data_IF_248487467274
#
_entry.id   IF_248487467274
#
_cell.length_a   1.000
_cell.length_b   1.000
_cell.length_c   1.000
_cell.angle_alpha   90.00
_cell.angle_beta   90.00
_cell.angle_gamma   90.00
#
_symmetry.space_group_name_H-M   'P 1'
#
loop_
_entity.id
_entity.type
_entity.pdbx_description
1 polymer ?
#
# COMPACT_ATOMS: atom_id res chain seq x y z
N UNK A 1 -30.45 -11.30 -0.44
CA UNK A 1 -30.55 -9.85 -0.51
C UNK A 1 -29.23 -9.43 -1.45
N UNK A 2 -29.34 -8.95 -2.47
CA UNK A 2 -28.11 -8.34 -3.02
C UNK A 2 -27.45 -7.38 -2.17
N UNK A 3 -26.43 -7.56 -1.83
CA UNK A 3 -25.10 -6.67 -1.21
C UNK A 3 -25.35 -5.44 -1.93
N UNK A 4 -25.09 -4.57 -0.69
CA UNK A 4 -25.07 -3.03 -1.31
C UNK A 4 -23.44 -2.83 -2.48
N UNK A 5 -23.93 -1.90 -3.71
CA UNK A 5 -22.44 -2.53 -3.85
C UNK A 5 -20.96 -0.80 -3.12
N UNK A 6 -20.31 -1.09 -3.35
CA UNK A 6 -19.01 -0.11 -2.90
C UNK A 6 -18.77 0.70 -4.31
N UNK A 7 -18.59 2.15 -3.59
CA UNK A 7 -18.05 2.97 -5.07
C UNK A 7 -16.73 3.79 -4.02
N UNK A 8 -15.58 4.18 -4.64
CA UNK A 8 -14.90 5.19 -4.55
C UNK A 8 -14.70 6.46 -4.80
N UNK A 9 -14.97 7.23 -3.69
CA UNK A 9 -15.37 8.81 -3.75
C UNK A 9 -14.37 9.52 -4.12
N UNK A 10 -12.93 9.28 -3.75
CA UNK A 10 -12.04 9.76 -3.69
C UNK A 10 -10.84 9.14 -3.43
N UNK A 11 -9.84 9.51 -3.91
CA UNK A 11 -8.04 9.47 -3.60
C UNK A 11 -7.60 10.19 -3.13
N UNK A 12 -6.38 9.40 -2.19
CA UNK A 12 -5.15 11.01 -1.59
C UNK A 12 -4.41 10.50 -1.52
N UNK A 13 -2.72 11.29 -1.60
CA UNK A 13 -1.35 10.86 -1.49
C UNK A 13 -0.78 11.67 -1.06
N UNK A 14 0.05 11.64 -0.13
CA UNK A 14 1.45 12.13 0.49
C UNK A 14 2.43 11.31 1.19
N UNK A 15 3.50 12.49 0.03
CA UNK A 15 5.04 11.84 0.87
C UNK A 15 5.68 13.13 1.35
N UNK A 16 6.48 12.29 1.80
CA UNK A 16 7.69 13.59 2.56
C UNK A 16 8.04 14.64 2.05
N UNK A 17 8.43 15.70 2.35
CA UNK A 17 9.23 16.87 1.01
C UNK A 17 10.62 16.58 0.96
N UNK A 18 10.71 15.95 2.24
CA UNK A 18 12.61 15.21 2.02
C UNK A 18 13.06 14.11 0.86
N UNK A 19 13.53 14.38 0.15
CA UNK A 19 13.95 13.67 -0.95
C UNK A 19 15.96 13.00 -0.82
N UNK A 20 15.42 11.35 -0.72
CA UNK A 20 17.05 11.17 -0.45
C UNK A 20 16.90 10.43 -1.99
N UNK A 21 17.92 11.06 -2.55
CA UNK A 21 18.47 10.57 -4.22
C UNK A 21 19.26 9.36 -3.88
N UNK A 22 19.70 8.32 -4.95
CA UNK A 22 20.85 7.35 -5.04
C UNK A 22 22.04 7.99 -5.07
N UNK A 23 22.71 9.41 -5.58
CA UNK A 23 23.44 10.62 -5.14
C UNK A 23 23.84 10.94 -3.86
N UNK A 24 22.22 10.87 -2.82
CA UNK A 24 23.06 10.93 -1.13
C UNK A 24 23.68 9.77 -1.23
N UNK A 25 22.89 8.52 -1.19
CA UNK A 25 23.57 7.48 -1.18
C UNK A 25 24.65 7.01 -0.99
N UNK A 26 25.38 7.55 -2.10
CA UNK A 26 26.83 6.97 -2.46
C UNK A 26 27.46 7.86 -1.84
N UNK A 27 27.20 8.60 -1.08
CA UNK A 27 28.24 9.51 0.03
C UNK A 27 28.01 8.87 1.62
N UNK A 28 27.39 8.23 1.52
CA UNK A 28 27.46 7.39 3.11
C UNK A 28 27.50 5.49 3.09
N UNK A 29 27.22 4.91 1.73
CA UNK A 29 27.36 3.46 1.06
C UNK A 29 27.92 3.15 -0.02
N UNK A 30 28.83 2.07 0.00
CA UNK A 30 29.98 1.86 -1.07
C UNK A 30 28.73 1.22 -2.06
N UNK A 31 28.50 2.21 -2.92
CA UNK A 31 27.14 2.22 -3.99
C UNK A 31 27.37 3.11 -5.01
N UNK A 32 26.67 3.35 -5.99
CA UNK A 32 26.63 4.18 -6.77
C UNK A 32 25.08 3.96 -7.58
N UNK A 33 24.42 5.61 -8.58
CA UNK A 33 23.03 5.45 -9.05
C UNK A 33 22.98 4.26 -9.64
N UNK A 34 23.49 4.10 -11.04
CA UNK A 34 23.64 3.36 -11.66
C UNK A 34 23.39 2.12 -11.53
N UNK A 35 24.34 1.63 -10.03
CA UNK A 35 23.93 0.36 -9.65
C UNK A 35 22.96 -0.07 -8.86
N UNK A 36 22.24 1.08 -8.24
CA UNK A 36 21.01 1.09 -7.38
C UNK A 36 19.96 0.93 -8.96
N UNK A 37 20.03 1.69 -9.56
CA UNK A 37 18.82 1.93 -10.69
C UNK A 37 18.16 0.66 -11.24
N UNK A 38 20.09 0.12 -11.73
CA UNK A 38 19.83 -0.90 -12.68
C UNK A 38 19.13 -2.08 -12.09
N UNK A 39 19.46 -2.36 -10.20
CA UNK A 39 18.66 -3.17 -9.98
C UNK A 39 17.44 -3.07 -8.93
N UNK A 40 16.73 -2.14 -8.82
CA UNK A 40 15.43 -1.33 -8.89
C UNK A 40 14.86 -0.57 -9.33
N UNK A 41 15.28 0.09 -10.06
CA UNK A 41 14.16 1.40 -10.81
C UNK A 41 14.29 2.17 -10.26
N UNK A 42 14.92 2.49 -9.21
CA UNK A 42 14.53 3.57 -8.06
C UNK A 42 15.71 4.81 -8.44
N UNK A 43 15.48 6.36 -8.23
CA UNK A 43 16.07 6.65 -8.18
C UNK A 43 16.07 7.81 -6.78
N UNK A 44 15.37 7.86 -6.77
CA UNK A 44 15.20 8.62 -4.94
C UNK A 44 13.97 8.15 -4.32
N UNK A 45 13.66 8.56 -3.09
CA UNK A 45 12.62 7.76 -2.11
C UNK A 45 12.84 9.28 -1.16
N UNK A 46 11.48 9.33 -0.46
CA UNK A 46 11.18 10.19 0.31
C UNK A 46 11.10 9.81 1.71
N UNK A 47 11.77 10.89 2.43
CA UNK A 47 12.11 10.42 3.81
C UNK A 47 11.38 11.58 4.95
N UNK A 48 10.55 10.76 5.86
CA UNK A 48 9.96 11.66 6.62
C UNK A 48 11.10 12.24 7.50
N UNK A 49 10.63 13.38 8.32
CA UNK A 49 11.38 14.02 9.44
C UNK A 49 11.22 13.28 10.86
N UNK A 50 12.16 13.59 11.48
CA UNK A 50 12.66 12.85 12.87
C UNK A 50 10.95 13.06 13.86
N UNK A 51 10.43 14.21 13.70
CA UNK A 51 9.64 14.51 14.52
C UNK A 51 7.90 14.15 13.73
N UNK A 52 7.98 13.72 12.34
CA UNK A 52 6.80 13.04 11.90
C UNK A 52 6.37 11.72 12.21
N UNK A 53 4.99 11.18 12.04
CA UNK A 53 4.79 10.05 12.72
C UNK A 53 3.63 9.89 11.67
N UNK A 54 3.39 8.63 11.41
CA UNK A 54 2.79 7.55 10.25
C UNK A 54 1.01 8.12 10.22
N UNK A 55 1.00 8.87 11.37
CA UNK A 55 -0.74 9.48 11.22
C UNK A 55 -0.55 10.73 10.62
N UNK A 56 0.63 11.42 11.10
CA UNK A 56 0.10 12.71 10.38
C UNK A 56 0.55 12.68 8.80
N UNK A 57 1.37 11.82 8.04
CA UNK A 57 1.21 11.20 6.70
C UNK A 57 -0.14 10.87 6.29
N UNK A 58 -0.75 9.91 6.65
CA UNK A 58 -1.86 9.50 6.92
C UNK A 58 -3.11 10.32 6.67
N UNK A 59 -2.73 11.51 7.39
CA UNK A 59 -4.16 12.42 7.84
C UNK A 59 -3.83 13.41 6.77
N UNK A 60 -2.13 13.76 5.71
CA UNK A 60 -2.36 14.76 4.44
C UNK A 60 -2.90 14.31 3.37
N UNK A 61 -3.10 12.24 3.24
CA UNK A 61 -3.33 11.59 2.63
C UNK A 61 -4.86 11.78 2.55
N UNK A 62 -5.17 11.62 3.40
CA UNK A 62 -7.13 11.31 3.81
C UNK A 62 -7.29 12.96 3.68
N UNK A 63 -7.24 13.84 4.09
CA UNK A 63 -7.67 15.42 4.10
C UNK A 63 -8.13 15.30 2.31
N UNK A 64 -6.65 14.57 1.46
CA UNK A 64 -6.60 15.00 -0.03
C UNK A 64 -8.10 14.27 -0.96
N UNK A 65 -7.81 12.57 0.05
CA UNK A 65 -9.23 11.71 -0.60
C UNK A 65 -10.48 12.73 0.08
N UNK A 66 -10.61 12.80 1.15
CA UNK A 66 -11.98 13.50 1.79
C UNK A 66 -12.10 14.54 0.68
N UNK A 67 -11.05 15.82 0.76
CA UNK A 67 -11.84 17.25 -0.63
C UNK A 67 -12.21 16.41 -1.45
N UNK A 68 -11.45 15.28 -2.29
CA UNK A 68 -12.27 14.38 -4.06
C UNK A 68 -13.31 13.98 -3.65
N UNK A 69 -13.53 13.49 -2.77
CA UNK A 69 -14.98 12.88 -1.99
C UNK A 69 -15.91 13.46 -1.56
N UNK A 70 -15.56 14.56 -1.78
CA UNK A 70 -16.54 16.16 -1.39
C UNK A 70 -16.89 15.69 0.25
N UNK A 71 -16.22 15.27 0.99
CA UNK A 71 -17.32 15.44 2.07
C UNK A 71 -16.04 15.57 3.68
N UNK A 72 -16.26 15.82 5.19
CA UNK A 72 -15.84 16.16 5.68
C UNK A 72 -16.07 15.29 7.31
N UNK A 73 -14.76 14.98 8.22
CA UNK A 73 -14.73 13.77 9.26
C UNK A 73 -15.83 13.47 9.75
N UNK A 74 -16.80 14.13 9.58
CA UNK A 74 -18.43 13.83 10.58
C UNK A 74 -19.37 12.94 10.10
N UNK A 75 -18.75 12.72 8.68
CA UNK A 75 -19.09 11.66 7.46
C UNK A 75 -18.59 10.39 7.25
N UNK A 76 -17.38 10.32 7.98
CA UNK A 76 -16.87 8.77 8.17
C UNK A 76 -17.21 8.02 9.72
N UNK A 77 -18.08 6.81 9.11
CA UNK A 77 -18.39 5.64 10.12
C UNK A 77 -17.05 4.66 10.41
N UNK A 78 -16.47 4.60 9.17
CA UNK A 78 -15.18 3.88 9.72
C UNK A 78 -13.78 4.73 9.09
N UNK A 79 -12.76 3.85 10.35
CA UNK A 79 -11.35 4.43 9.53
C UNK A 79 -10.50 3.25 9.17
N UNK A 80 -10.35 2.49 8.79
CA UNK A 80 -8.81 1.34 8.19
C UNK A 80 -8.05 1.81 8.37
N UNK A 81 -7.00 1.60 9.10
CA UNK A 81 -5.28 2.15 8.76
C UNK A 81 -4.48 1.12 8.38
N UNK A 82 -3.74 0.75 7.19
CA UNK A 82 -2.98 -0.23 7.20
C UNK A 82 -1.73 0.17 7.41
N UNK A 83 -1.00 -0.37 8.31
CA UNK A 83 0.90 -0.14 8.28
C UNK A 83 1.44 -1.39 9.04
N UNK A 84 2.27 -1.44 8.75
CA UNK A 84 3.47 -1.81 10.06
C UNK A 84 4.50 -1.24 10.28
N UNK A 85 4.09 0.08 10.50
CA UNK A 85 5.07 1.35 11.39
C UNK A 85 4.34 2.17 12.05
N UNK A 86 3.41 1.64 12.73
CA UNK A 86 2.29 2.20 13.26
C UNK A 86 2.94 3.42 14.18
N UNK A 87 2.17 4.61 14.85
CA UNK A 87 2.82 5.64 15.55
C UNK A 87 3.63 4.91 16.58
N UNK A 88 2.47 4.01 17.15
CA UNK A 88 2.36 3.21 18.81
C UNK A 88 1.95 1.87 18.58
N UNK A 89 2.59 0.87 18.88
CA UNK A 89 2.07 -0.36 19.47
C UNK A 89 0.39 -0.39 20.06
N UNK A 90 0.38 0.54 20.81
CA UNK A 90 -0.88 0.91 21.74
C UNK A 90 -0.95 2.72 21.84
N UNK A 91 -2.18 2.89 21.40
CA UNK A 91 -2.93 2.50 21.39
C UNK A 91 -2.51 2.33 19.95
N UNK A 92 -3.68 2.20 18.89
CA UNK A 92 -3.83 1.82 17.33
C UNK A 92 -3.35 3.15 16.56
N UNK A 93 -2.27 2.56 15.23
CA UNK A 93 -2.11 4.21 14.48
C UNK A 93 -3.72 5.20 13.96
N UNK A 94 -4.31 4.05 13.88
CA UNK A 94 -5.96 4.27 13.39
C UNK A 94 -6.51 5.55 14.60
N UNK A 95 -6.42 5.31 15.61
CA UNK A 95 -6.95 6.32 16.89
C UNK A 95 -6.26 7.72 16.68
N UNK A 96 -5.01 7.38 16.33
CA UNK A 96 -4.19 8.93 16.68
C UNK A 96 -4.56 9.49 15.29
N UNK A 97 -4.94 8.91 14.15
CA UNK A 97 -5.71 9.55 12.62
C UNK A 97 -6.78 9.85 12.94
N UNK A 98 -8.12 9.10 13.58
CA UNK A 98 -9.30 9.59 13.85
C UNK A 98 -9.06 10.76 14.70
N UNK A 99 -8.18 11.04 15.72
CA UNK A 99 -8.52 12.46 16.39
C UNK A 99 -7.55 13.46 15.59
N UNK A 100 -6.35 13.21 14.61
CA UNK A 100 -6.14 14.31 13.70
C UNK A 100 -7.03 14.79 13.03
N UNK A 101 -8.19 14.15 12.28
CA UNK A 101 -8.88 14.64 11.67
C UNK A 101 -10.16 15.00 12.07
N UNK A 102 -10.48 14.98 13.49
CA UNK A 102 -11.29 14.94 14.40
C UNK A 102 -12.62 13.94 14.12
N UNK A 103 -12.69 13.14 13.32
CA UNK A 103 -13.61 12.01 13.06
C UNK A 103 -14.32 11.45 14.57
N UNK A 104 -14.80 12.37 15.76
CA UNK A 104 -15.43 11.67 16.77
C UNK A 104 -15.84 10.45 16.43
N UNK A 105 -17.14 10.54 15.48
CA UNK A 105 -18.11 9.41 15.16
C UNK A 105 -17.41 8.03 14.57
N UNK A 106 -16.23 8.11 13.97
CA UNK A 106 -16.11 6.83 13.25
C UNK A 106 -15.23 5.59 14.29
N UNK A 107 -15.43 4.23 14.05
CA UNK A 107 -15.00 3.70 14.97
C UNK A 107 -13.28 3.27 13.72
N UNK A 108 -12.25 3.10 14.87
CA UNK A 108 -10.79 3.25 14.24
C UNK A 108 -9.86 1.98 14.60
N UNK A 109 -9.49 1.21 13.88
CA UNK A 109 -8.74 0.35 13.98
C UNK A 109 -7.43 0.27 12.72
N UNK A 110 -6.14 -0.26 13.23
CA UNK A 110 -4.80 -1.23 12.57
C UNK A 110 -5.65 -2.28 11.83
N UNK A 111 -4.99 -2.53 10.09
CA UNK A 111 -5.11 -3.69 9.69
C UNK A 111 -3.31 -3.98 9.74
N UNK A 112 -2.80 -5.21 9.55
CA UNK A 112 -1.15 -5.38 9.12
C UNK A 112 -1.08 -6.69 8.63
N UNK A 113 -0.67 -6.29 6.88
CA UNK A 113 -0.72 -7.30 6.04
C UNK A 113 0.76 -6.89 5.04
N UNK A 114 1.24 -6.54 5.73
CA UNK A 114 2.90 -5.90 5.01
C UNK A 114 2.35 -5.17 4.00
N UNK A 115 3.08 -5.08 2.43
CA UNK A 115 2.79 -4.76 1.65
C UNK A 115 1.48 -4.50 1.13
N UNK A 116 0.98 -5.90 1.42
CA UNK A 116 -0.37 -5.90 0.97
C UNK A 116 -1.60 -4.94 1.63
N UNK A 117 -1.38 -4.67 2.33
CA UNK A 117 -2.13 -3.81 3.89
C UNK A 117 -2.90 -2.97 3.24
N UNK A 118 -2.85 -2.54 2.01
CA UNK A 118 -4.07 -1.65 1.82
C UNK A 118 -5.07 -2.20 1.04
N UNK A 119 -4.98 -3.66 0.25
CA UNK A 119 -6.07 -4.47 -0.41
C UNK A 119 -6.86 -5.26 0.54
N UNK A 120 -5.76 -5.45 1.82
CA UNK A 120 -6.64 -6.11 2.87
C UNK A 120 -7.34 -4.92 3.51
N UNK A 121 -7.37 -3.96 3.62
CA UNK A 121 -7.92 -2.87 4.20
C UNK A 121 -9.37 -2.59 3.46
N UNK A 122 -8.93 -2.10 2.22
CA UNK A 122 -10.39 -2.37 1.40
C UNK A 122 -11.26 -3.49 1.23
N UNK A 123 -10.63 -4.71 1.45
CA UNK A 123 -11.64 -6.32 1.74
C UNK A 123 -12.22 -6.12 3.43
N UNK A 124 -11.34 -5.37 4.18
CA UNK A 124 -12.15 -5.20 5.73
C UNK A 124 -13.50 -4.40 5.54
N UNK A 125 -12.86 -3.07 4.50
CA UNK A 125 -14.07 -1.96 4.82
C UNK A 125 -15.12 -2.32 3.73
N UNK A 126 -15.07 -2.62 3.00
CA UNK A 126 -15.72 -3.56 1.48
C UNK A 126 -16.99 -4.20 3.11
N UNK A 127 -16.89 -5.61 3.53
CA UNK A 127 -17.44 -6.25 4.14
C UNK A 127 -18.50 -5.07 5.26
N UNK A 128 -17.66 -4.39 6.33
CA UNK A 128 -18.50 -3.43 6.60
C UNK A 128 -19.80 -2.36 6.30
N UNK A 129 -19.31 -1.80 4.67
CA UNK A 129 -20.41 -1.47 4.47
C UNK A 129 -20.81 -2.14 2.92
N UNK A 130 -20.87 -3.56 2.76
CA UNK A 130 -21.86 -4.13 1.97
C UNK A 130 -23.08 -4.83 3.39
N UNK A 131 -22.56 -4.93 4.63
CA UNK A 131 -23.50 -5.11 5.75
C UNK A 131 -24.47 -4.34 5.67
N UNK A 132 -23.44 -3.18 5.62
CA UNK A 132 -24.46 -2.05 5.95
C UNK A 132 -24.18 -1.46 7.52
N UNK A 133 -23.76 -2.05 8.35
CA UNK A 133 -23.35 -1.62 9.16
C UNK A 133 -22.48 -0.20 9.61
N UNK A 134 -22.06 0.09 8.14
CA UNK A 134 -21.00 1.42 8.32
C UNK A 134 -21.70 1.62 6.82
N UNK A 135 -21.65 3.23 6.46
CA UNK A 135 -21.97 4.00 4.79
C UNK A 135 -20.50 4.07 4.20
N UNK A 136 -19.79 4.66 5.17
CA UNK A 136 -18.51 5.86 4.96
C UNK A 136 -17.53 5.39 5.71
N UNK A 137 -16.57 4.90 4.88
CA UNK A 137 -14.91 4.57 5.01
C UNK A 137 -13.87 5.11 4.74
N UNK A 138 -13.54 5.19 5.60
CA UNK A 138 -11.98 5.97 5.11
C UNK A 138 -10.73 4.54 5.41
N UNK A 139 -9.98 4.02 3.87
CA UNK A 139 -8.91 3.58 4.33
C UNK A 139 -7.89 3.97 4.13
N UNK A 140 -6.70 4.23 4.77
CA UNK A 140 -5.26 4.52 5.05
C UNK A 140 -4.19 3.61 4.82
N UNK A 141 -3.23 3.78 3.92
CA UNK A 141 -2.22 2.78 3.69
C UNK A 141 -1.02 3.96 4.32
N UNK A 142 -0.14 3.48 5.13
CA UNK A 142 0.96 4.15 5.34
C UNK A 142 1.85 3.59 6.04
N UNK A 143 3.45 4.22 5.77
CA UNK A 143 4.48 4.01 6.30
C UNK A 143 5.38 4.52 6.29
N UNK A 144 6.30 4.56 7.53
CA UNK A 144 7.69 5.22 7.60
C UNK A 144 8.73 4.23 8.08
N UNK A 145 9.01 3.52 6.40
CA UNK A 145 9.91 2.22 6.41
C UNK A 145 11.15 2.61 7.01
N UNK A 146 11.15 4.16 6.91
CA UNK A 146 13.42 4.76 6.99
C UNK A 146 13.23 4.33 8.54
N UNK A 147 12.80 4.30 9.28
CA UNK A 147 13.02 3.74 10.82
C UNK A 147 12.95 2.27 11.18
N UNK A 148 12.92 1.52 10.18
CA UNK A 148 12.56 0.16 10.47
C UNK A 148 14.40 -0.29 9.78
N UNK A 149 15.50 0.22 8.94
CA UNK A 149 15.76 0.33 8.41
C UNK A 149 17.29 0.17 8.59
N UNK A 150 17.97 -0.57 8.76
CA UNK A 150 20.05 -0.89 8.93
C UNK A 150 20.56 -0.11 7.78
N UNK A 151 20.57 1.41 8.14
CA UNK A 151 21.38 2.24 7.06
C UNK A 151 22.98 1.60 6.21
N UNK A 152 23.41 0.94 7.27
CA UNK A 152 24.34 0.44 6.94
C UNK A 152 23.91 -0.97 5.67
N UNK A 153 23.49 -1.83 5.78
CA UNK A 153 22.61 -2.76 4.85
C UNK A 153 23.08 -2.14 3.16
N UNK A 154 23.36 -1.94 2.23
CA UNK A 154 23.23 -1.44 1.19
C UNK A 154 22.98 -2.33 0.22
N UNK A 155 22.07 -3.56 0.54
CA UNK A 155 21.06 -4.63 0.31
C UNK A 155 19.57 -4.27 0.01
N UNK A 156 19.29 -3.70 1.47
CA UNK A 156 17.90 -3.28 1.36
C UNK A 156 17.27 -1.56 2.08
N UNK A 157 18.72 -1.02 2.22
CA UNK A 157 18.01 0.34 2.76
C UNK A 157 17.74 1.33 1.57
N UNK A 158 18.59 0.83 0.31
CA UNK A 158 18.68 1.33 -1.16
C UNK A 158 16.68 1.16 -1.53
N UNK A 159 16.05 0.21 -0.60
CA UNK A 159 14.80 0.21 -1.21
C UNK A 159 13.63 0.85 -1.15
N UNK A 160 13.66 1.69 -0.26
CA UNK A 160 12.99 2.02 0.87
C UNK A 160 12.25 3.59 1.35
N UNK A 161 10.98 3.55 0.91
CA UNK A 161 10.94 5.64 1.67
C UNK A 161 9.58 5.50 2.60
N UNK A 162 9.06 6.76 2.71
CA UNK A 162 7.95 6.69 3.32
C UNK A 162 6.71 7.23 2.57
N UNK A 163 6.21 7.31 3.06
CA UNK A 163 4.52 8.00 2.63
C UNK A 163 3.37 7.37 2.96
N UNK A 164 2.14 8.10 2.43
CA UNK A 164 0.87 8.20 2.80
C UNK A 164 -0.03 7.89 1.74
N UNK A 165 -1.17 6.98 1.54
CA UNK A 165 -1.98 7.35 0.24
C UNK A 165 -3.26 6.10 1.12
N UNK A 166 -4.34 6.96 0.62
CA UNK A 166 -5.98 6.82 1.21
C UNK A 166 -6.98 6.65 -0.12
N UNK A 167 -8.23 6.09 0.13
CA UNK A 167 -8.99 6.31 -0.84
C UNK A 167 -10.39 6.42 0.27
N UNK A 168 -11.41 7.02 0.33
CA UNK A 168 -12.94 7.05 0.86
C UNK A 168 -13.56 6.00 -0.30
N UNK A 169 -14.56 5.53 0.85
CA UNK A 169 -15.34 4.25 0.50
C UNK A 169 -16.69 4.33 0.35
N UNK A 170 -17.84 4.45 -0.48
CA UNK A 170 -19.03 4.51 0.04
C UNK A 170 -20.39 3.01 -0.25
N UNK A 171 -21.09 2.98 0.57
CA UNK A 171 -21.86 1.93 0.13
C UNK A 171 -23.02 2.85 -0.37
N UNK A 172 -24.10 2.21 -1.20
CA UNK A 172 -25.01 2.26 -2.55
C UNK A 172 -25.44 1.52 -2.43
N UNK A 173 -27.28 1.70 -2.57
CA UNK A 173 -28.54 1.04 -2.56
C UNK A 173 -29.16 2.11 -3.16
N UNK A 174 -29.85 1.97 -4.10
CA UNK A 174 -29.31 1.44 -5.63
C UNK A 174 -27.85 2.39 -5.59
N UNK A 175 -27.32 1.81 -6.47
CA UNK A 175 -25.66 1.98 -7.24
C UNK A 175 -25.93 3.32 -8.07
N UNK A 176 -25.53 4.55 -8.16
CA UNK A 176 -25.33 5.51 -9.30
C UNK A 176 -24.52 5.08 -10.08
N UNK A 177 -25.05 5.02 -11.70
CA UNK A 177 -24.15 4.46 -12.56
C UNK A 177 -22.91 5.36 -13.00
N UNK A 178 -22.99 6.67 -12.07
CA UNK A 178 -21.80 7.42 -12.82
C UNK A 178 -20.58 7.36 -12.02
N UNK A 179 -20.52 6.52 -10.60
CA UNK A 179 -19.44 6.33 -9.89
C UNK A 179 -18.52 5.10 -9.71
N UNK A 180 -17.13 5.59 -9.74
CA UNK A 180 -16.09 4.33 -9.35
C UNK A 180 -16.74 3.66 -8.57
N UNK A 181 -16.90 1.91 -9.28
CA UNK A 181 -16.91 0.89 -8.16
C UNK A 181 -16.08 -0.15 -8.20
N UNK A 182 -16.27 -0.77 -6.74
CA UNK A 182 -15.55 -1.64 -6.68
C UNK A 182 -16.12 -3.04 -7.03
N UNK A 183 -15.58 -4.01 -8.12
CA UNK A 183 -16.30 -4.79 -8.39
C UNK A 183 -15.92 -6.14 -7.64
N UNK A 184 -14.78 -6.25 -7.36
CA UNK A 184 -14.18 -7.08 -6.83
C UNK A 184 -12.64 -7.06 -6.03
N UNK A 185 -12.57 -7.84 -4.73
CA UNK A 185 -11.69 -7.98 -4.08
C UNK A 185 -11.21 -9.12 -3.60
N UNK A 186 -9.90 -9.81 -3.61
CA UNK A 186 -9.22 -10.88 -3.35
C UNK A 186 -8.23 -10.90 -2.89
N UNK A 187 -8.38 -11.75 -1.46
CA UNK A 187 -6.97 -11.73 -0.44
C UNK A 187 -6.71 -12.95 -0.04
N UNK A 188 -5.45 -13.42 0.10
CA UNK A 188 -4.94 -14.65 0.13
C UNK A 188 -3.58 -14.64 1.25
N UNK A 189 -3.27 -15.96 1.50
CA UNK A 189 -1.76 -15.78 2.65
C UNK A 189 -1.64 -16.58 2.42
N UNK A 190 -0.16 -17.16 2.84
CA UNK A 190 0.84 -18.25 2.91
C UNK A 190 1.61 -18.19 4.23
N UNK A 191 0.86 -18.34 5.40
CA UNK A 191 1.64 -18.73 6.73
C UNK A 191 3.30 -19.29 6.78
N UNK A 192 3.60 -20.46 5.79
CA UNK A 192 4.24 -21.00 6.00
C UNK A 192 5.54 -20.33 5.54
N UNK A 193 5.59 -19.16 4.98
CA UNK A 193 6.82 -18.65 4.32
C UNK A 193 6.91 -17.56 5.14
N UNK A 194 6.55 -17.33 6.67
CA UNK A 194 6.49 -15.99 7.05
C UNK A 194 7.89 -15.25 7.54
N UNK A 195 8.43 -16.17 7.60
CA UNK A 195 9.93 -15.90 8.09
C UNK A 195 10.82 -14.94 6.64
N UNK A 196 10.41 -15.11 5.70
CA UNK A 196 11.14 -14.51 4.94
C UNK A 196 11.41 -13.43 4.28
N UNK A 197 10.67 -12.24 4.95
CA UNK A 197 10.26 -11.19 5.47
C UNK A 197 9.98 -10.46 6.55
N UNK A 198 10.80 -10.63 7.14
CA UNK A 198 9.80 -10.01 8.46
C UNK A 198 10.77 -8.94 10.25
N UNK A 199 10.26 -8.40 10.70
CA UNK A 199 11.45 -7.24 11.71
C UNK A 199 11.14 -8.19 13.21
N UNK A 200 12.44 -8.88 13.19
CA UNK A 200 12.71 -10.04 14.33
C UNK A 200 12.31 -9.25 15.67
N UNK A 201 12.74 -7.90 15.67
CA UNK A 201 12.46 -7.25 17.73
C UNK A 201 11.27 -6.73 17.88
N UNK A 202 10.88 -6.92 18.85
CA UNK A 202 9.71 -6.05 19.39
C UNK A 202 8.28 -6.67 19.64
N UNK A 203 8.03 -7.81 18.95
CA UNK A 203 7.40 -8.83 18.62
C UNK A 203 7.30 -10.08 20.03
N UNK A 204 6.47 -10.89 20.40
CA UNK A 204 6.37 -11.79 21.55
C UNK A 204 7.33 -13.10 21.24
N UNK A 205 7.18 -12.67 19.99
CA UNK A 205 7.79 -14.17 19.37
C UNK A 205 8.94 -15.05 19.66
N UNK A 206 10.19 -13.85 19.92
CA UNK A 206 11.69 -13.79 19.58
C UNK A 206 12.52 -13.02 21.00
N UNK A 207 12.02 -11.65 21.04
CA UNK A 207 12.96 -10.78 21.78
C UNK A 207 11.88 -9.65 22.14
N UNK A 208 11.73 -9.58 23.68
CA UNK A 208 11.81 -8.09 23.99
C UNK A 208 12.63 -7.04 23.57
N UNK A 209 11.94 -6.07 23.87
CA UNK A 209 12.96 -4.89 23.35
C UNK A 209 13.75 -4.86 24.62
N UNK A 210 15.36 -4.93 24.05
CA UNK A 210 16.45 -4.92 24.94
C UNK A 210 17.66 -4.31 24.95
N UNK A 211 18.45 -3.94 25.23
CA UNK A 211 20.20 -3.20 24.89
C UNK A 211 20.54 -4.70 23.70
N UNK A 212 20.84 -5.43 24.26
CA UNK A 212 21.21 -6.46 23.10
C UNK A 212 20.57 -6.82 21.56
N UNK A 213 19.15 -6.52 22.08
CA UNK A 213 18.12 -6.20 20.44
C UNK A 213 18.20 -5.56 19.84
N UNK A 214 18.94 -4.64 20.60
CA UNK A 214 19.10 -2.80 19.52
C UNK A 214 20.30 -3.17 19.26
N UNK A 215 21.23 -3.77 19.81
CA UNK A 215 23.04 -4.05 19.66
C UNK A 215 23.05 -5.36 18.17
N UNK A 216 22.06 -5.92 18.30
CA UNK A 216 21.66 -7.03 17.19
C UNK A 216 20.38 -6.54 16.08
N UNK A 217 20.67 -5.34 16.11
CA UNK A 217 19.87 -4.49 15.01
C UNK A 217 18.52 -5.28 14.68
N UNK A 218 17.78 -6.13 16.02
CA UNK A 218 16.86 -6.84 15.35
C UNK A 218 15.27 -6.62 15.07
N UNK A 219 15.52 -4.88 15.92
CA UNK A 219 14.20 -3.68 15.18
C UNK A 219 14.28 -3.50 13.49
N UNK A 220 15.07 -3.67 12.65
CA UNK A 220 15.22 -3.40 10.98
C UNK A 220 14.59 -4.53 10.58
N UNK A 221 13.59 -4.37 9.46
CA UNK A 221 13.49 -5.04 8.68
C UNK A 221 14.54 -6.04 7.84
N UNK A 222 14.08 -7.45 8.02
CA UNK A 222 15.22 -8.52 7.42
C UNK A 222 14.75 -8.69 6.06
N UNK A 223 14.99 -9.61 4.96
CA UNK A 223 14.66 -10.12 3.83
C UNK A 223 15.73 -11.35 3.65
N UNK A 224 15.45 -12.78 4.24
CA UNK A 224 15.91 -13.50 4.90
C UNK A 224 16.01 -14.28 3.13
N UNK A 225 15.15 -14.66 2.58
CA UNK A 225 15.27 -15.69 1.15
C UNK A 225 14.61 -14.33 -0.26
N UNK A 226 15.49 -13.24 -0.50
CA UNK A 226 15.03 -12.70 -1.47
C UNK A 226 14.54 -13.24 -2.93
N UNK A 227 15.55 -14.29 -3.38
CA UNK A 227 15.02 -14.50 -4.86
C UNK A 227 14.47 -15.68 -4.49
N UNK A 228 13.86 -16.16 -4.16
CA UNK A 228 13.00 -17.24 -2.73
C UNK A 228 11.69 -16.28 -3.31
N UNK A 229 11.26 -15.65 -2.34
CA UNK A 229 10.57 -14.52 -2.52
C UNK A 229 10.15 -13.73 -3.99
N UNK A 230 11.40 -13.13 -4.57
CA UNK A 230 10.91 -13.01 -6.12
C UNK A 230 10.37 -13.80 -6.84
N UNK A 231 10.27 -14.73 -7.10
CA UNK A 231 9.93 -15.89 -7.95
C UNK A 231 8.61 -16.43 -7.19
N UNK A 232 7.92 -16.04 -6.08
CA UNK A 232 6.83 -16.52 -5.46
C UNK A 232 6.10 -15.27 -5.63
N UNK A 233 6.55 -13.67 -5.44
CA UNK A 233 6.22 -12.44 -5.57
C UNK A 233 5.57 -12.53 -7.20
N UNK A 234 6.33 -12.47 -8.32
CA UNK A 234 6.01 -12.70 -9.44
C UNK A 234 4.67 -13.41 -10.11
N UNK A 235 4.89 -14.81 -9.57
CA UNK A 235 3.77 -15.24 -9.79
C UNK A 235 2.28 -15.04 -9.49
N UNK A 236 2.43 -14.49 -7.94
CA UNK A 236 1.23 -14.44 -6.94
C UNK A 236 0.73 -13.10 -7.68
N UNK A 237 1.39 -12.40 -7.98
CA UNK A 237 0.91 -10.54 -8.50
C UNK A 237 0.14 -11.33 -9.63
N UNK A 238 0.67 -12.22 -10.65
CA UNK A 238 -0.20 -12.67 -11.96
C UNK A 238 -0.98 -13.09 -11.89
N UNK A 239 -0.95 -14.35 -10.53
CA UNK A 239 -2.39 -14.74 -10.54
C UNK A 239 -3.58 -14.22 -9.77
N UNK A 240 -2.87 -12.62 -8.93
CA UNK A 240 -4.12 -12.15 -8.12
C UNK A 240 -4.54 -11.37 -9.59
N UNK A 241 -4.02 -10.81 -10.04
CA UNK A 241 -4.64 -9.51 -11.20
C UNK A 241 -5.49 -10.86 -12.46
N UNK A 242 -4.83 -11.82 -12.77
CA UNK A 242 -6.19 -12.61 -13.49
C UNK A 242 -7.16 -13.06 -12.68
N UNK A 243 -7.38 -12.88 -11.33
CA UNK A 243 -8.20 -13.76 -10.61
C UNK A 243 -9.27 -12.29 -10.74
N UNK A 244 -8.71 -11.29 -10.30
CA UNK A 244 -9.96 -10.07 -10.43
C UNK A 244 -10.54 -9.80 -11.86
N UNK A 245 -9.94 -10.13 -12.19
CA UNK A 245 -9.99 -9.62 -13.95
C UNK A 245 -11.14 -10.85 -14.46
N UNK A 246 -11.11 -12.44 -13.91
CA UNK A 246 -11.96 -13.51 -14.27
C UNK A 246 -12.76 -13.83 -13.69
N UNK A 247 -12.97 -13.25 -12.33
CA UNK A 247 -13.92 -13.25 -11.70
C UNK A 247 -14.87 -11.85 -11.96
N UNK A 248 -14.46 -10.94 -12.52
CA UNK A 248 -15.64 -9.67 -13.02
C UNK A 248 -16.24 -10.40 -14.51
N UNK A 249 -15.97 -11.19 -15.13
CA UNK A 249 -15.66 -11.38 -16.71
C UNK A 249 -15.27 -10.40 -17.52
N UNK A 250 -14.05 -9.70 -17.04
CA UNK A 250 -13.13 -8.51 -17.57
C UNK A 250 -12.01 -9.30 -17.95
N UNK A 251 -11.40 -9.18 -20.13
CA UNK A 251 -10.37 -9.80 -20.56
C UNK A 251 -9.22 -8.14 -19.87
N UNK A 252 -8.31 -8.99 -19.30
CA UNK A 252 -6.88 -8.19 -18.95
C UNK A 252 -6.68 -7.22 -20.42
N UNK A 253 -7.42 -7.51 -22.14
CA UNK A 253 -6.93 -6.69 -22.64
C UNK A 253 -7.79 -5.08 -22.52
N UNK A 254 -9.05 -5.66 -22.09
CA UNK A 254 -10.15 -4.07 -21.84
C UNK A 254 -9.05 -3.42 -20.38
N UNK A 255 -8.61 -4.40 -19.40
CA UNK A 255 -8.10 -3.20 -18.49
C UNK A 255 -7.33 -2.28 -18.61
N UNK A 256 -7.35 -0.86 -18.50
CA UNK A 256 -6.69 0.30 -18.65
C UNK A 256 -5.78 0.07 -18.04
N UNK A 257 -4.82 0.02 -16.81
CA UNK A 257 -4.23 0.08 -15.55
C UNK A 257 -4.32 -0.74 -14.81
N UNK A 258 -2.75 -1.87 -15.02
CA UNK A 258 -2.77 -2.65 -13.56
C UNK A 258 -1.71 -1.92 -12.91
N UNK A 259 -1.87 -1.40 -11.23
CA UNK A 259 -1.13 -0.77 -10.23
C UNK A 259 -0.81 -1.96 -9.14
N UNK A 260 0.53 -2.15 -9.90
CA UNK A 260 0.48 -3.13 -8.29
C UNK A 260 1.40 -2.27 -7.13
N UNK A 261 1.64 -3.23 -6.41
CA UNK A 261 2.72 -2.88 -5.37
C UNK A 261 4.12 -2.92 -5.75
N UNK A 262 4.65 -1.47 -5.58
CA UNK A 262 6.11 -0.75 -6.32
C UNK A 262 7.29 -1.20 -5.68
N UNK A 263 7.11 -2.98 -5.24
CA UNK A 263 8.35 -3.88 -4.72
C UNK A 263 9.60 -3.52 -5.69
N UNK A 264 9.56 -3.62 -6.79
CA UNK A 264 11.10 -3.45 -7.75
C UNK A 264 10.58 -3.65 -8.87
N UNK A 265 11.46 -3.06 -9.76
CA UNK A 265 11.05 -2.32 -11.30
C UNK A 265 11.09 -3.86 -12.43
N UNK A 266 12.33 -5.06 -11.83
CA UNK A 266 12.41 -6.24 -12.27
C UNK A 266 11.41 -6.97 -11.90
N UNK A 267 10.64 -6.87 -10.46
CA UNK A 267 9.31 -7.73 -10.59
C UNK A 267 8.15 -7.60 -10.88
N UNK A 268 8.01 -6.22 -11.24
CA UNK A 268 6.82 -5.38 -11.91
C UNK A 268 7.02 -6.22 -13.59
N UNK A 269 8.20 -5.90 -14.15
CA UNK A 269 8.68 -6.44 -16.02
C UNK A 269 8.03 -7.52 -15.48
N UNK A 270 8.61 -8.54 -14.90
CA UNK A 270 8.42 -10.10 -15.17
C UNK A 270 6.82 -10.41 -14.87
N UNK A 271 6.56 -9.51 -13.93
CA UNK A 271 4.58 -9.97 -13.98
C UNK A 271 4.33 -9.32 -15.01
N UNK A 272 4.61 -8.36 -15.99
CA UNK A 272 3.66 -7.83 -16.66
C UNK A 272 4.32 -8.52 -18.30
N UNK A 273 5.07 -9.25 -17.82
CA UNK A 273 5.30 -10.46 -19.02
C UNK A 273 4.76 -12.11 -18.43
N UNK A 274 4.10 -12.37 -17.29
CA UNK A 274 3.87 -13.20 -17.08
C UNK A 274 2.21 -13.35 -17.28
N UNK A 275 1.56 -12.08 -17.05
CA UNK A 275 0.09 -11.47 -17.92
C UNK A 275 -0.05 -11.12 -19.03
N UNK A 276 1.18 -11.26 -19.77
CA UNK A 276 0.97 -11.23 -21.01
C UNK A 276 0.16 -10.03 -21.62
N UNK A 277 0.81 -8.84 -20.87
CA UNK A 277 0.68 -7.60 -21.10
C UNK A 277 2.09 -6.58 -21.09
N UNK A 278 1.80 -5.53 -22.41
CA UNK A 278 3.00 -4.54 -22.45
C UNK A 278 2.98 -4.12 -20.89
N UNK A 279 4.45 -3.63 -20.44
CA UNK A 279 4.66 -2.31 -19.50
C UNK A 279 3.89 -1.48 -19.36
N UNK A 280 3.54 -0.84 -20.42
CA UNK A 280 3.31 0.38 -20.23
C UNK A 280 1.69 0.70 -19.71
N UNK A 281 1.32 -0.82 -19.80
CA UNK A 281 -0.06 -1.17 -19.12
C UNK A 281 -0.23 -1.04 -17.18
N UNK A 282 1.61 -0.88 -17.06
CA UNK A 282 1.56 -0.89 -15.82
C UNK A 282 2.24 0.37 -15.00
N UNK A 283 1.23 0.44 -14.31
CA UNK A 283 1.41 2.13 -13.66
C UNK A 283 2.44 2.20 -12.81
N UNK A 284 3.27 2.67 -13.09
CA UNK A 284 4.82 2.59 -12.59
C UNK A 284 5.42 3.92 -11.72
N UNK A 285 5.54 4.14 -9.93
CA UNK A 285 5.38 5.34 -9.41
C UNK A 285 6.97 4.75 -8.21
N UNK A 286 7.49 3.78 -8.94
CA UNK A 286 8.78 3.02 -7.99
C UNK A 286 10.18 4.37 -8.44
N UNK A 287 10.41 4.60 -9.64
CA UNK A 287 11.68 5.43 -10.05
C UNK A 287 11.78 6.86 -8.76
N UNK A 288 10.33 7.11 -8.54
CA UNK A 288 10.09 8.33 -7.66
C UNK A 288 10.02 8.31 -5.92
N UNK A 289 9.41 7.35 -5.70
CA UNK A 289 9.39 7.16 -4.24
C UNK A 289 9.84 5.59 -3.68
N UNK A 290 10.32 5.08 -4.37
CA UNK A 290 11.30 4.05 -3.77
C UNK A 290 9.76 2.97 -3.49
N UNK A 291 10.26 1.79 -2.49
CA UNK A 291 9.36 1.29 -2.08
C UNK A 291 7.97 1.53 -0.62
N UNK A 292 7.44 1.97 -0.67
CA UNK A 292 6.52 2.36 0.42
C UNK A 292 5.86 1.23 1.23
N UNK A 293 5.83 0.31 0.87
CA UNK A 293 5.28 -1.11 1.56
C UNK A 293 3.61 -1.65 1.08
N UNK A 294 2.60 -0.85 1.84
CA UNK A 294 1.51 -1.18 1.62
C UNK A 294 1.29 0.75 1.11
N UNK A 295 1.48 1.54 1.37
CA UNK A 295 0.86 2.59 0.60
C UNK A 295 1.32 2.71 -0.81
N UNK A 296 2.10 2.10 -1.19
CA UNK A 296 2.78 2.22 -2.75
C UNK A 296 1.44 2.20 -3.48
N UNK A 297 0.57 0.87 -3.40
CA UNK A 297 -0.99 0.98 -4.15
C UNK A 297 -1.49 1.97 -4.41
N UNK A 298 -1.85 2.67 -2.86
CA UNK A 298 -2.75 4.07 -3.19
C UNK A 298 -2.21 5.06 -3.57
N UNK A 299 -0.97 5.56 -3.30
CA UNK A 299 -0.16 6.66 -4.20
C UNK A 299 0.19 6.19 -5.49
N UNK A 300 -0.03 5.25 -6.22
CA UNK A 300 -0.11 5.38 -7.62
C UNK A 300 -1.42 5.07 -8.37
N UNK A 301 -2.29 4.89 -7.11
CA UNK A 301 -3.65 5.48 -7.79
C UNK A 301 -3.84 6.81 -8.08
N UNK A 302 -3.44 7.66 -6.98
CA UNK A 302 -4.04 8.28 -6.70
C UNK A 302 -3.36 9.62 -7.81
N UNK A 303 -1.57 9.21 -7.83
CA UNK A 303 -1.29 9.90 -9.06
C UNK A 303 -1.90 9.95 -10.62
N UNK A 304 -2.23 8.19 -10.43
CA UNK A 304 -3.14 7.65 -11.86
C UNK A 304 -4.29 8.53 -12.04
N UNK A 305 -4.95 8.88 -10.52
CA UNK A 305 -7.01 9.71 -10.90
C UNK A 305 -6.08 11.16 -11.37
N UNK A 306 -5.13 11.53 -10.51
CA UNK A 306 -4.99 13.30 -10.47
C UNK A 306 -4.40 13.24 -11.42
N UNK A 307 -3.70 13.00 -12.27
CA UNK A 307 -3.04 13.19 -13.61
C UNK A 307 -3.59 12.56 -15.19
N UNK A 308 -4.96 12.21 -14.71
CA UNK A 308 -5.99 11.65 -15.84
C UNK A 308 -5.48 10.65 -16.58
N UNK A 309 -5.07 9.99 -16.11
CA UNK A 309 -4.48 8.65 -16.25
C UNK A 309 -5.22 8.07 -16.67
N UNK A 310 -6.22 7.65 -15.25
CA UNK A 310 -7.13 7.07 -15.33
C UNK A 310 -8.40 7.92 -15.61
N UNK A 311 -9.51 7.23 -17.10
CA UNK A 311 -10.76 8.44 -16.52
C UNK A 311 -12.03 7.54 -16.63
N UNK A 312 -13.17 8.39 -16.88
CA UNK A 312 -14.26 7.43 -16.18
C UNK A 312 -14.59 6.21 -17.18
N UNK A 313 -15.01 5.13 -16.69
CA UNK A 313 -15.27 3.80 -17.23
C UNK A 313 -14.29 2.84 -17.44
N UNK A 314 -13.22 3.34 -17.02
CA UNK A 314 -11.36 2.68 -17.32
C UNK A 314 -11.79 1.59 -16.03
N UNK A 315 -11.54 0.54 -16.51
CA UNK A 315 -11.08 -0.87 -15.41
C UNK A 315 -9.44 -0.68 -15.36
N UNK A 316 -9.59 -0.82 -13.58
CA UNK A 316 -8.19 -0.73 -12.56
C UNK A 316 -7.60 -2.05 -12.02
N UNK A 317 -6.96 -2.39 -12.30
CA UNK A 317 -6.56 -3.49 -11.22
C UNK A 317 -5.28 -3.23 -10.59
N UNK A 318 -5.68 -3.29 -9.06
CA UNK A 318 -4.94 -2.97 -7.85
C UNK A 318 -4.73 -4.27 -7.67
N UNK A 319 -2.93 -4.80 -7.26
CA UNK A 319 -2.54 -6.04 -6.77
C UNK A 319 -1.14 -5.93 -5.79
N UNK A 320 -1.30 -6.80 -4.77
CA UNK A 320 -0.28 -6.51 -4.10
C UNK A 320 0.36 -8.04 -3.95
N UNK A 321 1.79 -8.03 -3.05
CA UNK A 321 2.34 -8.84 -2.94
C UNK A 321 3.39 -8.73 -1.11
N UNK A 322 2.88 -9.39 -0.27
CA UNK A 322 3.58 -8.96 1.08
C UNK A 322 4.30 -9.57 1.54
N UNK A 323 5.12 -9.54 3.00
CA UNK A 323 5.64 -10.71 4.13
C UNK A 323 4.09 -11.43 4.63
N UNK A 324 4.17 -12.50 5.23
CA UNK A 324 3.01 -12.82 5.86
C UNK A 324 3.56 -14.69 5.35
N UNK A 325 3.24 -14.72 3.97
CA UNK A 325 3.27 -14.17 2.98
C UNK A 325 1.73 -13.69 2.37
N UNK A 326 1.34 -12.76 2.07
CA UNK A 326 0.36 -12.39 1.51
C UNK A 326 -0.01 -11.71 0.63
N UNK A 327 -0.84 -12.07 -0.16
CA UNK A 327 -1.15 -11.26 -1.40
C UNK A 327 -2.64 -10.66 -1.69
N UNK A 328 -2.79 -9.78 -2.67
CA UNK A 328 -4.32 -9.55 -3.36
C UNK A 328 -4.76 -8.64 -4.11
N UNK A 329 -5.65 -8.87 -4.67
CA UNK A 329 -5.91 -7.89 -6.00
C UNK A 329 -7.68 -7.24 -5.91
N UNK A 330 -7.77 -6.22 -6.26
CA UNK A 330 -9.42 -5.45 -6.66
C UNK A 330 -9.39 -5.00 -7.71
N UNK A 331 -10.23 -5.42 -8.45
CA UNK A 331 -10.61 -4.37 -10.05
C UNK A 331 -11.88 -3.54 -9.82
N UNK A 332 -11.47 -2.81 -9.85
CA UNK A 332 -12.14 -1.38 -10.10
C UNK A 332 -12.81 -0.74 -11.30
N UNK A 333 -13.91 -0.77 -11.62
CA UNK A 333 -14.50 0.55 -12.63
C UNK A 333 -14.44 1.61 -11.99
N UNK A 334 -14.01 2.41 -12.89
CA UNK A 334 -12.90 4.17 -12.38
C UNK A 334 -14.89 4.89 -13.13
#
# INVERSE_FOLDING_TARGET
MAGKRIGILGTGSYVPERVLSNIDLEKVLDTNDEWIFKRTGIRERRIAAPHVNASDLAKEASLRAMEMAGIASKDLDLIVMTTMTPDTCCPAGANWLEAKLGAEQAVSFDVTAACSGFIFGLSVAEQYLKTGTYRTALVAAVEIMSRTLDWTDRESCILWGDGSGAAVLRAYDPFPGDRSEVLSIHIHTDGANGENLLLPGGGSRTTPISYESVDKKLHTLRMIKANESVRVAIRRFAEAAEEAASFSGISLADVKWIIPHQANLRILQQMAKKLDVPIEKIYLTIEKYGNISSATVPIALDEAVRSGAIQKEDYVILTAFGGGLTWGSSLIRW
#
